data_IF_452005693549
#
_entry.id   IF_452005693549
#
_cell.length_a   1.000
_cell.length_b   1.000
_cell.length_c   1.000
_cell.angle_alpha   90.00
_cell.angle_beta   90.00
_cell.angle_gamma   90.00
#
_symmetry.space_group_name_H-M   'P 1'
#
loop_
_entity.id
_entity.type
_entity.pdbx_description
1 polymer ?
#
# COMPACT_ATOMS: atom_id res chain seq x y z
N UNK A 1 6.98 -5.02 10.47
CA UNK A 1 5.67 -4.16 10.04
C UNK A 1 4.85 -3.54 11.09
N UNK A 2 4.07 -4.53 11.70
CA UNK A 2 2.91 -3.79 12.74
C UNK A 2 3.24 -2.63 13.61
N UNK A 3 4.54 -2.83 14.09
CA UNK A 3 5.07 -1.42 14.75
C UNK A 3 5.30 -0.45 14.37
N UNK A 4 5.18 0.11 12.81
CA UNK A 4 4.95 1.19 12.15
C UNK A 4 3.83 1.81 11.76
N UNK A 5 2.60 1.04 12.04
CA UNK A 5 1.74 1.59 12.16
C UNK A 5 0.90 2.51 13.08
N UNK A 6 -0.28 3.22 13.64
CA UNK A 6 -0.38 3.56 14.34
C UNK A 6 -1.70 2.63 14.79
N UNK A 7 -1.92 2.25 16.21
CA UNK A 7 -3.16 1.77 16.70
C UNK A 7 -4.93 1.65 16.05
N UNK A 8 -4.82 2.51 15.49
CA UNK A 8 -6.21 2.96 14.79
C UNK A 8 -5.69 3.16 13.46
N UNK A 9 -4.70 2.87 13.11
CA UNK A 9 -4.38 3.33 11.49
C UNK A 9 -5.63 2.98 10.61
N UNK A 10 -5.37 3.16 9.00
CA UNK A 10 -6.17 2.95 7.86
C UNK A 10 -5.76 2.28 7.08
N UNK A 11 -6.04 1.34 6.52
CA UNK A 11 -5.25 0.71 5.29
C UNK A 11 -6.35 0.73 4.42
N UNK A 12 -6.62 1.25 2.92
CA UNK A 12 -7.27 1.88 2.04
C UNK A 12 -6.82 0.44 0.80
N UNK A 13 -7.21 -0.52 0.44
CA UNK A 13 -6.76 -1.04 -0.66
C UNK A 13 -7.77 -2.17 -1.29
N UNK A 14 -7.84 -1.78 -2.96
CA UNK A 14 -9.18 -2.46 -3.87
C UNK A 14 -10.88 -1.60 -3.13
N UNK A 15 -10.53 -0.43 -2.95
CA UNK A 15 -11.98 0.22 -2.08
C UNK A 15 -12.37 -0.42 -0.96
N UNK A 16 -11.52 -1.47 -0.43
CA UNK A 16 -11.99 -1.90 1.17
C UNK A 16 -11.00 -0.96 1.91
N UNK A 17 -11.74 -0.83 3.19
CA UNK A 17 -10.80 -0.59 4.11
C UNK A 17 -10.94 -1.79 5.54
N UNK A 18 -9.40 -1.58 6.19
CA UNK A 18 -8.95 -2.33 7.12
C UNK A 18 -8.73 -1.04 8.24
N UNK A 19 -9.44 -1.44 8.91
CA UNK A 19 -9.30 0.04 10.62
C UNK A 19 -8.46 -0.94 11.83
N UNK A 20 -7.56 0.01 12.09
CA UNK A 20 -6.54 -1.02 13.84
C UNK A 20 -5.98 -2.29 12.80
N UNK A 21 -4.95 -2.16 13.72
CA UNK A 21 -3.42 -3.01 13.86
C UNK A 21 -4.40 -4.62 13.27
N UNK A 22 -5.15 -4.76 13.85
CA UNK A 22 -5.51 -6.30 14.01
C UNK A 22 -5.99 -6.59 12.32
N UNK A 23 -6.77 -6.00 11.48
CA UNK A 23 -7.38 -5.67 10.66
C UNK A 23 -6.11 -5.35 9.20
N UNK A 24 -5.54 -4.67 9.83
CA UNK A 24 -4.04 -4.79 8.86
C UNK A 24 -3.31 -5.87 8.95
N UNK A 25 -3.09 -6.38 10.15
CA UNK A 25 -2.35 -7.70 10.14
C UNK A 25 -3.03 -8.75 8.93
N UNK A 26 -3.98 -8.95 9.08
CA UNK A 26 -4.86 -10.35 8.33
C UNK A 26 -4.77 -9.93 6.92
N UNK A 27 -5.07 -8.38 6.92
CA UNK A 27 -5.23 -8.17 5.19
C UNK A 27 -3.10 -8.11 4.77
N UNK A 28 -2.38 -7.85 5.49
CA UNK A 28 -1.07 -8.04 4.75
C UNK A 28 -0.83 -9.80 4.78
N UNK A 29 -0.92 -10.53 5.84
CA UNK A 29 -1.06 -11.82 5.50
C UNK A 29 -1.46 -12.72 4.29
N UNK A 30 -2.68 -11.71 4.21
CA UNK A 30 -3.59 -12.56 2.86
C UNK A 30 -2.53 -12.08 1.71
N UNK A 31 -2.75 -10.53 1.43
CA UNK A 31 -2.41 -9.84 0.31
C UNK A 31 -1.01 -9.41 0.18
N UNK A 32 -0.09 -9.42 0.93
CA UNK A 32 1.21 -9.08 0.83
C UNK A 32 2.08 -10.39 0.59
N UNK A 33 2.10 -11.27 1.87
CA UNK A 33 2.80 -12.24 2.26
C UNK A 33 2.16 -13.34 1.57
N UNK A 34 1.07 -13.96 1.74
CA UNK A 34 0.38 -15.07 0.85
C UNK A 34 0.47 -14.94 -0.57
N UNK A 35 0.39 -13.42 -1.42
CA UNK A 35 0.54 -13.31 -2.41
C UNK A 35 2.08 -13.34 -2.79
N UNK A 36 2.83 -13.49 -2.01
CA UNK A 36 4.26 -13.33 -1.93
C UNK A 36 4.84 -11.67 -2.79
N UNK A 37 4.09 -10.70 -2.57
CA UNK A 37 4.03 -9.58 -2.99
C UNK A 37 5.56 -8.95 -3.00
N UNK A 38 6.06 -8.47 -3.87
CA UNK A 38 7.41 -7.67 -4.40
C UNK A 38 6.93 -6.47 -4.94
N UNK A 39 8.10 -5.69 -4.32
CA UNK A 39 8.24 -4.19 -4.38
C UNK A 39 9.06 -3.56 -4.82
N UNK A 40 9.36 -3.07 -5.88
CA UNK A 40 10.52 -2.51 -6.82
C UNK A 40 9.85 -0.93 -6.32
N UNK A 41 10.56 0.01 -5.72
CA UNK A 41 10.34 1.22 -5.58
C UNK A 41 11.18 2.39 -6.54
N UNK A 42 10.11 2.68 -7.42
CA UNK A 42 10.76 3.59 -8.29
C UNK A 42 10.90 5.35 -8.18
N UNK A 43 9.90 6.07 -7.38
CA UNK A 43 9.66 6.96 -6.78
C UNK A 43 9.25 7.50 -5.55
N UNK A 44 9.45 8.31 -4.77
CA UNK A 44 9.25 8.77 -3.60
C UNK A 44 9.19 10.46 -3.61
N UNK A 45 7.85 10.70 -3.00
CA UNK A 45 7.44 12.24 -2.89
C UNK A 45 6.88 12.33 -1.49
N UNK A 46 7.48 13.32 -0.71
CA UNK A 46 7.21 13.88 0.14
C UNK A 46 6.16 15.37 0.25
N UNK A 47 5.24 15.26 0.98
CA UNK A 47 4.50 16.74 1.11
C UNK A 47 3.99 16.98 2.57
N UNK A 48 4.48 17.73 3.44
CA UNK A 48 4.25 17.93 4.87
C UNK A 48 4.09 16.33 5.14
N UNK A 49 3.13 15.99 5.99
CA UNK A 49 3.47 14.80 6.88
C UNK A 49 2.69 13.34 5.78
N UNK A 50 2.46 13.46 4.60
CA UNK A 50 2.33 12.83 3.52
C UNK A 50 3.55 12.27 2.80
N UNK A 51 3.95 10.91 2.33
CA UNK A 51 4.39 10.34 1.41
C UNK A 51 3.31 9.56 0.58
N UNK A 52 4.23 9.63 -1.17
CA UNK A 52 3.84 9.31 -2.12
C UNK A 52 4.85 8.46 -2.46
N UNK A 53 4.85 6.95 -2.75
CA UNK A 53 5.85 5.91 -3.36
C UNK A 53 4.90 5.47 -4.28
N UNK A 54 6.01 5.50 -5.64
CA UNK A 54 5.22 4.99 -6.82
C UNK A 54 6.64 3.34 -6.66
N UNK A 55 6.13 2.48 -6.82
CA UNK A 55 6.29 1.41 -7.20
C UNK A 55 6.26 0.12 -8.33
N UNK A 56 6.64 -0.92 -8.63
CA UNK A 56 6.40 -1.95 -9.89
C UNK A 56 6.55 -2.51 -8.56
N UNK A 57 5.06 -3.57 -8.71
CA UNK A 57 4.31 -4.69 -7.92
C UNK A 57 4.71 -5.82 -9.31
N UNK A 58 4.83 -6.66 -8.46
CA UNK A 58 4.92 -8.26 -8.99
C UNK A 58 4.56 -9.36 -7.75
N UNK A 59 3.82 -10.29 -8.00
CA UNK A 59 3.55 -11.47 -7.26
C UNK A 59 3.15 -12.96 -7.26
N UNK A 60 2.53 -13.45 -6.76
CA UNK A 60 1.48 -14.60 -6.99
C UNK A 60 0.13 -14.86 -6.87
N UNK A 61 -0.51 -13.19 -7.43
CA UNK A 61 -1.48 -12.98 -7.28
C UNK A 61 -2.27 -12.98 -9.02
N UNK A 62 -3.49 -13.19 -9.04
CA UNK A 62 -4.25 -13.18 -10.34
C UNK A 62 -3.78 -11.98 -11.19
N UNK A 63 -2.78 -12.19 -12.07
CA UNK A 63 -2.55 -11.11 -13.06
C UNK A 63 -3.43 -10.63 -14.24
N UNK A 64 -4.58 -11.48 -14.69
CA UNK A 64 -5.81 -11.54 -15.98
C UNK A 64 -5.73 -10.05 -15.63
N UNK A 65 -5.16 -9.32 -16.77
CA UNK A 65 -6.26 -8.19 -17.20
C UNK A 65 -5.74 -6.95 -16.49
N UNK A 66 -4.73 -6.97 -15.68
CA UNK A 66 -3.44 -5.94 -15.00
C UNK A 66 -2.13 -6.08 -16.45
N UNK A 67 -1.76 -4.61 -15.93
CA UNK A 67 -0.70 -4.37 -17.11
C UNK A 67 0.27 -4.98 -16.60
N UNK A 68 1.48 -5.20 -17.23
CA UNK A 68 2.56 -5.78 -17.25
C UNK A 68 3.45 -4.67 -17.54
N UNK A 69 4.53 -3.59 -16.68
CA UNK A 69 4.80 -4.19 -15.19
C UNK A 69 3.11 -3.40 -14.28
N UNK A 70 3.27 -3.73 -13.49
CA UNK A 70 2.11 -3.34 -12.16
C UNK A 70 2.63 -2.41 -11.83
N UNK A 71 1.71 -0.74 -11.83
CA UNK A 71 2.37 0.20 -10.88
C UNK A 71 1.23 0.45 -10.23
N UNK A 72 2.12 1.09 -9.00
CA UNK A 72 0.76 0.67 -7.89
C UNK A 72 1.94 2.58 -7.01
N UNK A 73 0.74 3.28 -6.75
CA UNK A 73 0.85 4.09 -6.21
C UNK A 73 0.34 4.35 -4.18
N UNK A 74 1.18 4.43 -3.22
CA UNK A 74 0.82 4.05 -2.12
C UNK A 74 0.98 5.44 -1.28
N UNK A 75 0.05 5.82 -1.27
CA UNK A 75 -0.11 7.27 -0.22
C UNK A 75 -0.02 7.14 0.91
N UNK A 76 1.00 7.55 2.11
CA UNK A 76 1.04 7.89 3.35
C UNK A 76 1.02 8.89 4.21
N UNK A 77 -0.27 9.02 4.97
CA UNK A 77 -0.32 9.49 6.09
C UNK A 77 0.59 9.25 7.68
N UNK A 78 1.48 9.98 8.00
CA UNK A 78 2.15 9.96 9.40
C UNK A 78 1.61 10.46 9.94
N UNK A 79 1.46 9.66 11.23
CA UNK A 79 1.20 10.79 12.64
C UNK A 79 1.97 10.19 13.74
N UNK A 80 3.32 11.65 14.37
CA UNK A 80 4.07 10.53 15.46
C UNK A 80 5.02 9.77 14.94
N UNK A 81 5.24 9.88 13.59
CA UNK A 81 6.68 8.56 13.01
C UNK A 81 5.43 7.35 13.17
N UNK A 82 4.18 7.22 13.00
CA UNK A 82 3.82 6.16 12.64
C UNK A 82 3.05 6.17 11.63
N UNK A 83 2.54 5.14 10.39
CA UNK A 83 1.68 5.22 9.40
C UNK A 83 -0.08 5.33 10.11
N UNK A 84 -0.43 6.34 10.17
CA UNK A 84 -1.89 7.01 10.29
C UNK A 84 -3.00 6.42 9.01
N UNK A 85 -2.30 6.48 7.94
CA UNK A 85 -2.82 6.35 7.11
C UNK A 85 -2.04 5.34 5.77
N UNK A 86 -2.70 4.85 4.79
CA UNK A 86 -2.07 3.81 3.66
C UNK A 86 -3.47 4.01 2.80
N UNK A 87 -3.12 4.38 1.44
CA UNK A 87 -4.36 4.47 0.74
C UNK A 87 -3.05 3.60 -0.89
N UNK A 88 -3.73 2.41 -0.84
CA UNK A 88 -3.04 1.77 -2.45
C UNK A 88 -4.01 2.15 -3.81
N UNK A 89 -3.69 2.45 -4.58
CA UNK A 89 -3.48 3.04 -5.82
C UNK A 89 -3.34 2.77 -6.99
N UNK A 90 -3.90 2.11 -7.86
CA UNK A 90 -3.23 1.84 -9.45
C UNK A 90 -3.08 2.88 -9.81
N UNK A 91 -1.88 3.40 -10.20
CA UNK A 91 -1.51 4.27 -10.49
C UNK A 91 -1.55 4.52 -12.26
N UNK A 92 -2.67 4.76 -12.39
CA UNK A 92 -3.11 5.29 -13.83
C UNK A 92 -2.50 6.32 -14.34
N UNK A 93 -1.38 5.81 -15.33
CA UNK A 93 -1.07 7.25 -15.98
C UNK A 93 -1.97 7.43 -16.99
N UNK A 94 -2.87 8.46 -16.66
CA UNK A 94 -4.18 9.07 -17.18
C UNK A 94 -3.23 10.45 -17.91
N UNK A 95 -3.70 9.79 -19.01
CA UNK A 95 -3.34 11.02 -20.34
C UNK A 95 -4.35 11.17 -20.95
#
# INVERSE_FOLDING_TARGET
>A
MMATFADDALVNDQLRDYWGKAAIRRWAERDLIGEELTIAVTKVLKHHDNFVVTANVDGNFDMRGLPDPLILAFYFTIDRDLIAQLIILRNRQDI
#
